data_IF_543535307179
#
_entry.id   IF_543535307179
#
_cell.length_a   1.000
_cell.length_b   1.000
_cell.length_c   1.000
_cell.angle_alpha   90.00
_cell.angle_beta   90.00
_cell.angle_gamma   90.00
#
_symmetry.space_group_name_H-M   'P 1'
#
loop_
_entity.id
_entity.type
_entity.pdbx_description
1 polymer ?
#
# COMPACT_ATOMS: atom_id res chain seq x y z
N UNK A 1 -1.67 -12.37 40.69
CA UNK A 1 -0.94 -11.71 39.05
C UNK A 1 -1.91 -11.04 38.87
N UNK A 2 -2.18 -9.69 38.95
CA UNK A 2 -3.35 -9.28 37.89
C UNK A 2 -3.56 -9.03 36.34
N UNK A 3 -3.88 -9.81 35.44
CA UNK A 3 -4.08 -9.34 34.51
C UNK A 3 -4.79 -8.48 34.02
N UNK A 4 -4.21 -7.21 33.65
CA UNK A 4 -5.00 -5.94 33.77
C UNK A 4 -5.73 -6.36 32.04
N UNK A 5 -7.24 -6.61 32.03
CA UNK A 5 -8.00 -6.01 30.90
C UNK A 5 -8.09 -5.07 30.88
N UNK A 6 -7.33 -4.46 29.55
CA UNK A 6 -7.43 -3.36 29.19
C UNK A 6 -9.42 -3.08 29.30
N UNK A 7 -9.54 -2.21 29.65
CA UNK A 7 -11.02 -1.77 29.35
C UNK A 7 -11.63 -1.09 28.33
N UNK A 8 -11.95 -1.64 27.72
CA UNK A 8 -12.44 -1.23 25.96
C UNK A 8 -13.05 0.06 26.55
N UNK A 9 -12.56 1.09 26.16
CA UNK A 9 -13.15 2.86 26.24
C UNK A 9 -14.75 2.27 25.37
N UNK A 10 -15.70 2.77 25.96
CA UNK A 10 -17.05 2.91 25.17
C UNK A 10 -16.88 4.13 24.25
N UNK A 11 -16.22 4.40 23.07
CA UNK A 11 -16.11 5.57 22.26
C UNK A 11 -16.26 5.12 21.27
N UNK A 12 -17.44 5.86 20.63
CA UNK A 12 -17.94 5.61 18.93
C UNK A 12 -16.65 6.09 18.50
N UNK A 13 -15.12 5.47 18.19
CA UNK A 13 -14.09 5.85 17.44
C UNK A 13 -14.00 5.18 16.60
N UNK A 14 -14.02 6.49 15.04
CA UNK A 14 -14.11 6.14 14.13
C UNK A 14 -12.72 5.38 13.67
N UNK A 15 -12.72 3.80 14.07
CA UNK A 15 -11.06 3.54 13.70
C UNK A 15 -10.90 3.35 12.69
N UNK A 16 -9.46 4.39 12.12
CA UNK A 16 -8.60 4.41 11.11
C UNK A 16 -8.67 3.59 9.98
N UNK A 17 -8.37 3.74 9.19
CA UNK A 17 -8.24 3.01 8.06
C UNK A 17 -7.31 2.78 8.00
N UNK A 18 -6.13 3.14 8.27
CA UNK A 18 -4.90 2.79 9.04
C UNK A 18 -4.55 1.75 10.22
N UNK A 19 -5.45 1.72 10.97
CA UNK A 19 -5.47 0.88 11.88
C UNK A 19 -6.13 -0.71 11.37
N UNK A 20 -7.21 -0.98 10.51
CA UNK A 20 -7.75 -1.77 10.23
C UNK A 20 -6.12 -2.22 9.24
N UNK A 21 -5.42 -1.51 8.49
CA UNK A 21 -4.65 -2.31 7.37
C UNK A 21 -3.69 -2.60 8.12
N UNK A 22 -3.00 -2.38 9.66
CA UNK A 22 -2.18 -2.97 9.95
C UNK A 22 -2.52 -4.64 10.50
N UNK A 23 -3.95 -4.19 10.90
CA UNK A 23 -4.12 -6.13 11.17
C UNK A 23 -4.38 -6.94 9.87
N UNK A 24 -4.91 -6.61 8.91
CA UNK A 24 -4.23 -7.16 7.64
C UNK A 24 -3.19 -7.53 7.44
N UNK A 25 -2.04 -6.38 7.46
CA UNK A 25 -0.89 -6.40 7.32
C UNK A 25 0.12 -7.78 8.15
N UNK A 26 -0.69 -7.59 9.24
CA UNK A 26 -0.18 -8.77 10.42
C UNK A 26 -0.80 -9.95 9.42
N UNK A 27 -2.15 -10.03 9.48
CA UNK A 27 -2.09 -11.46 8.76
C UNK A 27 -1.57 -12.26 7.51
N UNK A 28 -1.19 -10.63 6.82
CA UNK A 28 -0.74 -11.79 5.45
C UNK A 28 0.95 -11.55 5.20
N UNK A 29 1.59 -11.10 6.49
CA UNK A 29 3.09 -10.92 6.52
C UNK A 29 3.41 -11.50 7.87
N UNK A 30 2.72 -11.98 8.52
CA UNK A 30 2.65 -12.33 10.23
C UNK A 30 3.29 -13.97 10.89
N UNK A 31 3.51 -14.36 11.29
CA UNK A 31 3.37 -15.85 11.77
C UNK A 31 2.97 -15.98 12.96
N UNK A 32 1.65 -16.83 12.93
CA UNK A 32 0.90 -17.18 13.88
C UNK A 32 1.61 -18.25 15.20
N UNK A 33 1.97 -17.79 16.54
CA UNK A 33 2.45 -18.42 17.42
C UNK A 33 1.48 -18.99 18.22
N UNK A 34 1.20 -20.61 18.29
CA UNK A 34 0.72 -21.02 19.46
C UNK A 34 1.23 -20.80 20.93
N UNK A 35 0.08 -20.13 21.68
CA UNK A 35 0.26 -19.85 23.12
C UNK A 35 -0.30 -20.46 24.05
N UNK A 36 -0.84 -21.51 23.96
CA UNK A 36 -1.70 -22.91 24.07
C UNK A 36 -3.40 -22.36 24.63
N UNK A 37 -4.19 -23.44 24.73
CA UNK A 37 -5.50 -22.97 25.12
C UNK A 37 -5.94 -22.78 24.05
N UNK A 38 -5.92 -23.35 23.04
CA UNK A 38 -6.23 -22.64 21.45
C UNK A 38 -6.21 -21.39 21.00
N UNK A 39 -5.22 -20.54 21.79
CA UNK A 39 -5.26 -19.27 21.04
C UNK A 39 -3.90 -18.97 20.71
N UNK A 40 -3.68 -18.07 19.77
CA UNK A 40 -2.78 -17.63 18.95
C UNK A 40 -1.99 -16.35 18.84
N UNK A 41 -1.21 -15.57 18.59
CA UNK A 41 -0.50 -14.02 18.88
C UNK A 41 -0.12 -14.26 17.55
N UNK A 42 -0.66 -13.46 16.75
CA UNK A 42 0.02 -13.23 15.25
C UNK A 42 1.13 -12.08 15.22
N UNK A 43 2.57 -12.52 14.85
CA UNK A 43 3.24 -11.21 14.65
C UNK A 43 4.62 -11.31 13.55
N UNK A 44 4.82 -10.07 14.13
CA UNK A 44 6.05 -10.08 11.97
C UNK A 44 7.34 -10.34 12.43
N UNK A 45 7.69 -11.31 12.04
CA UNK A 45 8.97 -11.55 11.74
C UNK A 45 10.15 -10.97 11.35
N UNK A 46 11.47 -11.04 11.28
CA UNK A 46 12.66 -10.14 10.49
C UNK A 46 12.37 -10.41 8.98
N UNK A 47 11.59 -11.39 8.34
CA UNK A 47 11.21 -11.93 7.13
C UNK A 47 10.25 -11.34 6.67
N UNK A 48 9.18 -11.77 7.46
CA UNK A 48 7.77 -10.89 6.96
C UNK A 48 8.11 -9.58 6.93
N UNK A 49 9.17 -8.58 8.05
CA UNK A 49 9.46 -7.59 7.47
C UNK A 49 9.40 -7.10 6.36
N UNK A 50 10.72 -7.83 6.14
CA UNK A 50 11.77 -7.53 4.57
C UNK A 50 10.50 -7.77 3.62
N UNK A 51 9.49 -8.51 3.75
CA UNK A 51 8.76 -8.97 2.43
C UNK A 51 7.77 -7.89 2.33
N UNK A 52 7.66 -7.23 3.51
CA UNK A 52 6.72 -6.31 3.52
C UNK A 52 6.66 -4.50 3.18
N UNK A 53 8.45 -4.85 3.74
CA UNK A 53 9.08 -3.40 2.75
C UNK A 53 9.26 -3.35 1.46
N UNK A 54 9.28 -4.40 0.76
CA UNK A 54 9.19 -5.21 -0.29
C UNK A 54 7.99 -4.70 -1.04
N UNK A 55 7.51 -4.72 -0.73
CA UNK A 55 5.69 -5.10 -1.36
C UNK A 55 5.27 -3.65 -1.03
N UNK A 56 5.34 -2.85 -0.51
CA UNK A 56 5.52 -1.56 -0.11
C UNK A 56 6.02 -1.00 -1.04
N UNK A 57 7.37 -0.89 -1.21
CA UNK A 57 7.75 -0.18 -1.96
C UNK A 57 7.50 -0.67 -3.58
N UNK A 58 7.39 -1.38 -3.81
CA UNK A 58 6.42 -2.31 -5.04
C UNK A 58 5.31 -0.93 -5.44
N UNK A 59 4.09 -0.78 -4.46
CA UNK A 59 2.73 -0.31 -4.43
C UNK A 59 3.46 0.99 -4.53
N UNK A 60 4.43 1.74 -4.18
CA UNK A 60 5.26 3.08 -4.18
C UNK A 60 5.42 3.69 -5.43
N UNK A 61 6.29 2.36 -5.86
CA UNK A 61 6.37 2.82 -7.54
C UNK A 61 5.38 3.00 -8.64
N UNK A 62 4.64 2.27 -8.18
CA UNK A 62 3.15 2.20 -9.03
C UNK A 62 2.17 3.36 -8.78
N UNK A 63 2.28 4.11 -7.24
CA UNK A 63 1.80 5.12 -7.16
C UNK A 63 1.95 6.18 -7.79
N UNK A 64 3.62 6.31 -7.50
CA UNK A 64 4.39 7.50 -8.78
C UNK A 64 3.69 7.29 -9.98
N UNK A 65 3.42 6.27 -10.60
CA UNK A 65 2.63 6.08 -11.92
C UNK A 65 1.21 6.85 -12.15
N UNK A 66 0.76 6.47 -11.04
CA UNK A 66 -0.90 6.95 -10.73
C UNK A 66 -0.96 8.46 -11.34
N UNK A 67 -0.09 9.52 -10.55
CA UNK A 67 0.01 10.70 -11.38
C UNK A 67 -0.50 11.10 -12.68
N UNK A 68 0.12 10.22 -13.47
CA UNK A 68 0.06 10.28 -14.93
C UNK A 68 -0.67 8.86 -15.18
N UNK A 69 -1.42 8.21 -14.47
CA UNK A 69 -2.49 7.39 -15.44
C UNK A 69 -3.99 8.08 -15.05
N UNK A 70 -4.70 8.11 -16.25
CA UNK A 70 -6.10 8.59 -15.55
C UNK A 70 -6.92 7.35 -16.44
N UNK A 71 -8.52 7.33 -15.80
CA UNK A 71 -9.21 6.22 -16.11
C UNK A 71 -10.02 6.86 -17.41
N UNK A 72 -11.07 6.64 -18.64
CA UNK A 72 -11.68 6.81 -19.20
C UNK A 72 -12.71 5.87 -19.07
N UNK A 73 -13.96 6.53 -18.78
CA UNK A 73 -15.54 5.79 -18.22
C UNK A 73 -15.95 5.92 -19.55
N UNK A 74 -17.01 5.37 -19.92
CA UNK A 74 -18.41 5.13 -20.08
C UNK A 74 -19.39 5.40 -18.96
N UNK A 75 -20.46 6.41 -19.38
CA UNK A 75 -21.60 6.76 -18.18
C UNK A 75 -21.01 6.57 -16.67
N UNK A 76 -19.86 6.88 -16.70
CA UNK A 76 -20.00 7.29 -14.92
C UNK A 76 -19.74 5.43 -14.19
N UNK A 77 -20.12 4.13 -15.04
CA UNK A 77 -20.26 2.95 -14.54
C UNK A 77 -19.32 2.01 -15.11
N UNK A 78 -18.67 2.24 -16.09
CA UNK A 78 -18.10 0.95 -16.91
C UNK A 78 -16.61 1.97 -17.40
N UNK A 79 -15.91 1.23 -16.81
CA UNK A 79 -14.85 0.96 -17.13
C UNK A 79 -14.30 0.96 -18.43
N UNK A 80 -13.70 2.12 -19.67
CA UNK A 80 -13.46 1.69 -21.44
C UNK A 80 -12.24 1.44 -21.45
N UNK A 81 -10.99 1.89 -20.43
CA UNK A 81 -9.90 2.11 -21.31
C UNK A 81 -8.89 2.93 -20.17
N UNK A 82 -7.21 2.75 -19.95
CA UNK A 82 -6.89 3.25 -18.89
C UNK A 82 -5.72 4.16 -19.82
N UNK A 83 -5.56 5.13 -19.42
CA UNK A 83 -4.37 5.61 -20.12
C UNK A 83 -3.18 6.51 -18.98
N UNK A 84 -2.46 7.01 -20.07
CA UNK A 84 -1.12 7.33 -19.43
C UNK A 84 -0.85 9.58 -19.91
N UNK A 85 -0.69 9.76 -19.35
CA UNK A 85 -0.64 11.52 -19.70
C UNK A 85 1.12 11.40 -19.88
N UNK A 86 1.17 11.41 -21.28
CA UNK A 86 2.55 11.82 -21.35
C UNK A 86 2.86 13.44 -20.87
N UNK A 87 4.36 13.10 -19.89
CA UNK A 87 4.71 14.26 -19.39
C UNK A 87 5.92 14.93 -20.37
N UNK A 88 6.02 15.23 -21.67
CA UNK A 88 6.78 15.65 -22.45
C UNK A 88 7.14 16.74 -21.67
N UNK A 89 8.47 17.12 -20.81
CA UNK A 89 9.46 18.04 -21.27
C UNK A 89 9.90 17.97 -22.36
N UNK A 90 9.40 19.16 -23.38
CA UNK A 90 10.63 19.55 -24.37
C UNK A 90 12.00 19.46 -24.08
N UNK A 91 12.51 18.21 -24.20
CA UNK A 91 14.11 18.54 -24.61
C UNK A 91 14.89 19.38 -25.50
N UNK A 92 14.39 20.63 -25.02
CA UNK A 92 15.51 21.66 -26.14
C UNK A 92 17.16 21.05 -25.19
N UNK A 93 17.19 20.41 -26.54
CA UNK A 93 18.40 19.83 -26.58
C UNK A 93 19.01 19.80 -27.92
N UNK A 94 19.62 20.78 -28.29
CA UNK A 94 19.86 20.99 -29.68
C UNK A 94 20.10 19.84 -30.47
N UNK A 95 19.36 20.46 -31.88
CA UNK A 95 19.98 20.05 -33.17
C UNK A 95 20.95 20.70 -33.60
N UNK A 96 22.58 20.28 -33.26
CA UNK A 96 23.48 21.16 -33.91
C UNK A 96 23.69 20.39 -35.31
N UNK A 97 23.58 20.79 -36.36
CA UNK A 97 23.58 20.41 -37.51
C UNK A 97 25.28 19.76 -38.02
N UNK A 98 24.79 18.70 -38.40
CA UNK A 98 26.05 18.14 -39.50
C UNK A 98 26.44 19.58 -40.39
N UNK A 99 27.73 19.60 -40.29
CA UNK A 99 28.59 20.36 -41.90
C UNK A 99 29.72 19.00 -41.87
N UNK A 100 29.12 19.29 -43.71
CA UNK A 100 30.69 18.63 -44.32
C UNK A 100 30.80 19.59 -45.14
#
# INVERSE_FOLDING_TARGET
MDLHLLQHPKTTHHISSAEYLQVELLMLYGESCDIGQGKHYTSLTKRGYKRLLKDIHHVQQHLKTLRSTYLIDADGDTLVTVGQRYNGRPSTGGALRASH
#
